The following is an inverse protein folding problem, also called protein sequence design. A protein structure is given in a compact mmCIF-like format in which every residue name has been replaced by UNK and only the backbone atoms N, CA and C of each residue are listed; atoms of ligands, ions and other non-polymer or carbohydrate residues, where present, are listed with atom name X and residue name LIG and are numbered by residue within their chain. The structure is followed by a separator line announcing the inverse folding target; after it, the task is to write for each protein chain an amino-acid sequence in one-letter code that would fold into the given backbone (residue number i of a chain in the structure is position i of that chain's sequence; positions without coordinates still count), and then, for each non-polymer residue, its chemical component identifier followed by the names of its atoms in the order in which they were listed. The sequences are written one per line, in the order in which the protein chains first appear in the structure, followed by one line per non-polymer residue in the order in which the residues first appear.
data_IF_299948660755
#
_entry.id   IF_299948660755
#
_cell.length_a   1.000
_cell.length_b   1.000
_cell.length_c   1.000
_cell.angle_alpha   90.00
_cell.angle_beta   90.00
_cell.angle_gamma   90.00
#
_symmetry.space_group_name_H-M   'P 1'
#
loop_
_entity.id
_entity.type
_entity.pdbx_description
1 polymer ?
#
# COMPACT_ATOMS: atom_id res chain seq x y z
N UNK A 1 -38.32 10.71 -42.53
CA UNK A 1 -38.90 11.69 -42.06
C UNK A 1 -39.14 10.71 -40.23
N UNK A 2 -38.59 11.06 -39.38
CA UNK A 2 -39.38 12.51 -38.26
C UNK A 2 -40.19 11.94 -37.64
N UNK A 3 -40.12 12.12 -36.58
CA UNK A 3 -39.78 13.03 -35.61
C UNK A 3 -39.51 12.44 -34.35
N UNK A 4 -38.75 12.75 -33.17
CA UNK A 4 -39.07 13.08 -31.83
C UNK A 4 -40.11 14.22 -31.43
N UNK A 5 -40.44 14.29 -30.23
CA UNK A 5 -39.97 15.16 -29.05
C UNK A 5 -39.33 14.50 -27.68
N UNK A 6 -38.42 15.67 -27.62
CA UNK A 6 -37.32 15.62 -26.28
C UNK A 6 -38.02 17.02 -25.39
N UNK A 7 -38.09 16.56 -23.81
CA UNK A 7 -37.42 17.62 -22.69
C UNK A 7 -37.66 16.43 -21.41
N UNK A 8 -36.23 16.45 -21.06
CA UNK A 8 -35.57 17.39 -19.85
C UNK A 8 -36.01 17.51 -18.29
N UNK A 9 -35.53 17.58 -17.82
CA UNK A 9 -35.53 17.53 -16.04
C UNK A 9 -35.15 16.88 -15.26
N UNK A 10 -34.39 16.60 -14.18
CA UNK A 10 -33.97 17.41 -13.42
C UNK A 10 -32.36 16.81 -12.60
N UNK A 11 -31.81 18.10 -13.07
CA UNK A 11 -30.17 17.58 -12.35
C UNK A 11 -30.75 17.65 -10.69
N UNK A 12 -29.91 16.87 -9.77
CA UNK A 12 -29.94 17.14 -7.75
C UNK A 12 -28.42 17.62 -8.10
N UNK A 13 -27.88 18.56 -7.87
CA UNK A 13 -27.30 19.16 -6.76
C UNK A 13 -26.19 18.86 -6.36
N UNK A 14 -25.10 19.04 -7.77
CA UNK A 14 -23.86 18.65 -7.20
C UNK A 14 -23.19 20.00 -6.28
N UNK A 15 -24.11 20.04 -5.45
CA UNK A 15 -22.91 21.69 -4.49
C UNK A 15 -23.22 21.25 -2.81
N UNK A 16 -22.12 19.95 -2.60
CA UNK A 16 -22.15 19.62 -1.08
C UNK A 16 -20.92 19.05 -0.87
N UNK A 17 -19.87 18.85 -1.24
CA UNK A 17 -18.30 18.24 -0.79
C UNK A 17 -16.95 19.57 -1.17
N UNK A 18 -17.13 20.42 -0.77
CA UNK A 18 -16.07 21.53 -0.34
C UNK A 18 -15.66 21.44 0.66
N UNK A 19 -14.91 20.70 1.49
CA UNK A 19 -14.67 20.68 2.79
C UNK A 19 -13.91 19.74 3.45
N UNK A 20 -12.85 19.08 3.47
CA UNK A 20 -11.83 18.72 4.46
C UNK A 20 -12.63 19.16 5.55
N UNK A 21 -13.65 18.63 6.59
CA UNK A 21 -13.52 19.33 7.97
C UNK A 21 -12.63 18.22 9.17
N UNK A 22 -12.17 18.62 9.22
CA UNK A 22 -11.64 17.65 10.51
C UNK A 22 -12.63 17.36 11.98
N UNK A 23 -12.71 15.98 11.31
CA UNK A 23 -13.65 15.66 12.49
C UNK A 23 -13.18 14.93 14.16
N UNK A 24 -13.73 15.52 15.06
CA UNK A 24 -13.21 14.62 16.62
C UNK A 24 -12.18 15.13 17.34
N UNK A 25 -12.10 16.58 17.98
CA UNK A 25 -11.53 16.26 19.21
C UNK A 25 -12.11 15.61 20.37
N UNK A 26 -11.17 14.30 20.82
CA UNK A 26 -10.94 14.05 22.10
C UNK A 26 -10.00 14.99 23.21
N UNK A 27 -11.06 15.67 23.71
CA UNK A 27 -10.77 16.73 24.79
C UNK A 27 -10.47 15.62 26.36
N UNK A 28 -8.98 15.26 26.00
CA UNK A 28 -7.99 15.17 27.70
C UNK A 28 -7.51 16.03 27.85
N UNK A 29 -8.43 16.91 29.26
CA UNK A 29 -7.73 17.86 30.18
C UNK A 29 -6.33 17.76 30.46
N UNK A 30 -5.56 17.95 30.13
CA UNK A 30 -3.89 18.35 31.16
C UNK A 30 -3.71 20.06 31.32
N UNK A 31 -3.62 20.51 32.38
CA UNK A 31 -3.06 21.74 32.75
C UNK A 31 -2.17 22.34 31.82
N UNK A 32 -1.32 23.13 31.81
CA UNK A 32 -0.29 23.76 31.43
C UNK A 32 1.07 23.78 32.51
N UNK A 33 1.90 22.79 32.96
CA UNK A 33 3.18 23.13 33.42
C UNK A 33 4.63 23.75 32.75
N UNK A 34 4.55 24.75 33.64
CA UNK A 34 5.38 25.79 33.16
C UNK A 34 6.63 25.38 33.16
N UNK A 35 7.35 25.24 32.17
CA UNK A 35 8.83 25.22 31.89
C UNK A 35 10.03 26.71 32.08
N UNK A 36 10.37 26.26 33.19
CA UNK A 36 11.94 26.92 33.57
C UNK A 36 12.72 26.52 33.62
N UNK A 37 14.10 26.97 33.31
CA UNK A 37 15.51 26.59 32.72
C UNK A 37 15.96 26.20 33.00
N UNK A 38 17.23 25.32 33.48
CA UNK A 38 17.97 24.57 34.41
C UNK A 38 19.12 25.81 34.95
N UNK A 39 19.74 26.07 36.08
CA UNK A 39 21.15 26.73 36.35
C UNK A 39 21.60 26.05 36.41
N UNK A 40 22.80 26.70 35.27
CA UNK A 40 24.35 26.10 35.25
C UNK A 40 24.87 26.72 36.49
N UNK A 41 26.21 26.14 37.37
CA UNK A 41 27.03 26.66 38.04
C UNK A 41 28.45 26.07 37.38
N UNK A 42 29.21 26.61 37.46
CA UNK A 42 30.49 26.31 36.87
C UNK A 42 31.40 26.25 38.20
N UNK A 43 32.67 25.59 38.20
CA UNK A 43 33.57 26.16 38.54
C UNK A 43 34.54 25.09 39.05
N UNK A 44 35.78 25.17 38.80
CA UNK A 44 37.03 24.28 39.32
C UNK A 44 38.17 23.95 38.34
N UNK A 45 39.40 24.37 37.52
CA UNK A 45 40.13 24.90 37.48
C UNK A 45 41.21 23.75 37.71
N UNK A 46 42.12 23.64 36.99
CA UNK A 46 43.00 22.41 37.56
C UNK A 46 43.71 22.14 36.18
N UNK A 47 45.05 22.80 35.56
CA UNK A 47 45.83 22.84 35.09
C UNK A 47 46.58 21.59 35.33
N UNK A 48 47.00 20.67 34.34
CA UNK A 48 48.88 20.15 34.15
C UNK A 48 48.69 19.04 32.94
N UNK A 49 49.91 19.17 32.50
CA UNK A 49 50.45 18.45 31.13
C UNK A 49 51.56 17.37 31.87
N UNK A 50 50.77 15.97 31.16
CA UNK A 50 51.86 15.26 31.32
C UNK A 50 51.61 14.34 30.27
N UNK A 51 52.90 14.67 29.09
CA UNK A 51 52.71 13.35 28.03
C UNK A 51 53.51 11.74 28.42
N UNK A 52 52.56 11.61 28.88
CA UNK A 52 52.77 9.58 28.83
C UNK A 52 53.13 8.95 28.00
N UNK A 53 54.03 8.57 27.44
CA UNK A 53 54.12 7.68 26.80
C UNK A 53 53.29 6.08 26.97
N UNK A 54 52.37 6.02 25.60
CA UNK A 54 51.92 4.47 26.19
C UNK A 54 52.77 3.39 25.71
N UNK A 55 52.78 2.28 26.64
CA UNK A 55 53.51 1.22 26.27
C UNK A 55 52.92 0.06 27.06
N UNK A 56 52.26 -0.58 26.08
CA UNK A 56 50.99 -1.57 26.12
C UNK A 56 51.67 -2.52 27.40
N UNK A 57 51.48 -2.62 28.40
CA UNK A 57 51.88 -3.83 29.39
C UNK A 57 50.75 -4.85 29.77
N UNK A 58 51.19 -6.08 29.11
CA UNK A 58 50.56 -7.08 29.09
C UNK A 58 50.07 -7.69 30.73
N UNK A 59 48.99 -7.51 30.46
CA UNK A 59 48.25 -8.20 32.13
C UNK A 59 46.97 -7.50 31.79
N UNK A 60 45.87 -7.79 31.00
CA UNK A 60 44.59 -7.72 31.16
C UNK A 60 43.68 -8.42 30.03
N UNK A 61 44.41 -9.86 29.94
CA UNK A 61 43.41 -10.35 28.31
C UNK A 61 42.90 -11.39 29.00
N UNK A 62 42.20 -11.37 29.95
CA UNK A 62 40.93 -11.87 30.88
C UNK A 62 39.83 -11.23 31.02
N UNK A 63 39.78 -10.14 31.02
CA UNK A 63 38.15 -9.66 31.22
C UNK A 63 37.10 -9.48 29.88
N UNK A 64 38.56 -9.55 28.66
CA UNK A 64 37.22 -9.64 27.35
C UNK A 64 36.85 -10.93 26.36
N UNK A 65 36.89 -12.14 27.64
CA UNK A 65 36.40 -13.51 26.93
C UNK A 65 34.87 -13.62 27.88
N UNK A 66 34.51 -12.98 28.60
CA UNK A 66 33.45 -13.05 29.39
C UNK A 66 31.54 -12.04 29.02
N UNK A 67 32.17 -11.21 28.24
CA UNK A 67 31.09 -9.89 27.72
C UNK A 67 30.80 -10.41 26.45
N UNK A 68 31.85 -11.01 25.44
CA UNK A 68 31.49 -11.75 24.22
C UNK A 68 30.28 -12.51 24.01
N UNK A 69 30.23 -13.44 24.48
CA UNK A 69 28.96 -14.45 24.79
C UNK A 69 27.62 -14.44 25.29
N UNK A 70 27.96 -13.35 25.96
CA UNK A 70 26.69 -13.02 26.54
C UNK A 70 26.09 -12.13 26.05
N UNK A 71 27.10 -11.25 25.00
CA UNK A 71 25.81 -10.07 23.92
C UNK A 71 25.30 -11.16 23.17
N UNK A 72 26.04 -11.98 22.44
CA UNK A 72 25.21 -13.09 21.63
C UNK A 72 24.31 -14.05 22.01
N UNK A 73 24.08 -14.46 23.02
CA UNK A 73 23.20 -15.08 23.82
C UNK A 73 21.84 -14.24 23.41
N UNK A 74 22.09 -13.01 24.13
CA UNK A 74 20.94 -12.39 24.23
C UNK A 74 20.32 -11.57 22.86
N UNK A 75 20.81 -11.65 21.81
CA UNK A 75 21.05 -11.44 19.98
C UNK A 75 20.18 -12.69 20.12
N UNK A 76 20.73 -14.02 19.95
CA UNK A 76 20.03 -15.43 19.81
C UNK A 76 18.36 -15.31 20.30
N UNK A 77 18.63 -14.89 21.66
CA UNK A 77 17.39 -14.88 22.34
C UNK A 77 16.23 -13.96 21.76
N UNK A 78 16.88 -13.05 21.48
CA UNK A 78 15.72 -11.47 21.19
C UNK A 78 15.33 -12.35 19.19
N UNK A 79 16.06 -12.63 18.24
CA UNK A 79 15.76 -13.75 17.12
C UNK A 79 15.03 -14.74 17.48
N UNK A 80 15.03 -15.67 18.29
CA UNK A 80 14.59 -16.88 18.26
C UNK A 80 12.60 -16.06 18.85
N UNK A 81 12.83 -15.03 19.43
CA UNK A 81 11.62 -14.96 20.39
C UNK A 81 10.47 -13.69 19.74
N UNK A 82 11.56 -13.46 18.82
CA UNK A 82 11.31 -12.14 17.31
C UNK A 82 10.56 -13.27 16.59
N UNK A 83 11.17 -14.49 16.10
CA UNK A 83 10.85 -15.82 15.67
C UNK A 83 9.50 -16.56 16.02
N UNK A 84 9.17 -17.10 16.80
CA UNK A 84 8.47 -17.29 17.90
C UNK A 84 7.15 -16.58 17.45
N UNK A 85 7.01 -15.43 18.06
CA UNK A 85 6.12 -14.15 18.05
C UNK A 85 5.45 -14.06 16.33
N UNK A 86 6.47 -14.22 15.54
CA UNK A 86 5.87 -14.41 14.00
C UNK A 86 5.49 -15.71 13.96
N UNK A 87 5.72 -16.05 13.87
CA UNK A 87 5.13 -17.62 13.97
C UNK A 87 3.56 -17.83 14.45
N UNK A 88 3.72 -17.41 15.14
CA UNK A 88 1.89 -17.43 16.19
C UNK A 88 1.10 -16.73 16.32
N UNK A 89 2.04 -15.28 14.97
CA UNK A 89 0.86 -14.29 14.58
C UNK A 89 0.59 -14.71 13.43
N UNK A 90 1.59 -15.51 12.12
CA UNK A 90 1.20 -16.00 10.54
C UNK A 90 0.26 -17.36 11.44
N UNK A 91 0.28 -17.80 12.18
CA UNK A 91 -1.37 -19.64 12.70
C UNK A 91 -1.99 -18.69 12.36
N UNK A 92 -2.18 -17.46 13.04
CA UNK A 92 -3.42 -16.96 13.47
C UNK A 92 -3.94 -16.28 12.39
N UNK A 93 -3.33 -16.03 11.36
CA UNK A 93 -3.76 -14.98 10.39
C UNK A 93 -4.18 -15.87 9.39
N UNK A 94 -3.28 -17.16 9.82
CA UNK A 94 -3.89 -18.66 8.84
C UNK A 94 -5.15 -19.52 8.83
N UNK A 95 -5.21 -18.86 10.16
CA UNK A 95 -6.29 -19.54 10.90
C UNK A 95 -7.57 -18.83 10.85
N UNK A 96 -7.31 -17.33 10.89
CA UNK A 96 -8.56 -16.77 10.29
C UNK A 96 -8.93 -16.34 8.81
N UNK A 97 -7.51 -16.60 7.53
CA UNK A 97 -7.86 -16.67 6.06
C UNK A 97 -8.55 -18.00 5.99
N UNK A 98 -8.51 -19.11 6.75
CA UNK A 98 -8.63 -20.32 6.33
C UNK A 98 -10.46 -20.19 6.77
N UNK A 99 -10.96 -19.52 7.72
CA UNK A 99 -12.30 -19.15 8.15
C UNK A 99 -13.14 -18.89 7.36
N UNK A 100 -12.45 -17.82 6.31
CA UNK A 100 -13.09 -17.00 5.24
C UNK A 100 -12.39 -17.33 3.74
N UNK A 101 -12.69 -18.64 3.19
CA UNK A 101 -12.48 -19.06 1.92
C UNK A 101 -13.34 -17.50 0.98
N UNK A 102 -12.02 -17.34 0.01
CA UNK A 102 -12.61 -16.69 -0.93
C UNK A 102 -13.89 -17.30 -1.75
N UNK A 103 -15.16 -16.82 -1.43
CA UNK A 103 -16.73 -17.39 -1.92
C UNK A 103 -15.98 -17.51 -3.70
N UNK A 104 -16.53 -18.28 -4.23
CA UNK A 104 -16.41 -19.16 -5.55
C UNK A 104 -17.75 -18.40 -6.43
N UNK A 105 -17.56 -16.95 -6.71
CA UNK A 105 -18.21 -15.76 -7.38
C UNK A 105 -17.31 -15.31 -8.30
N UNK A 106 -17.47 -15.99 -9.28
CA UNK A 106 -16.74 -16.00 -10.34
C UNK A 106 -17.55 -15.20 -11.54
N UNK A 107 -16.97 -14.20 -11.90
CA UNK A 107 -17.62 -13.41 -13.20
C UNK A 107 -18.08 -12.04 -13.52
N UNK A 108 -18.19 -11.68 -12.17
CA UNK A 108 -17.99 -10.10 -12.00
C UNK A 108 -16.91 -9.12 -11.30
N UNK A 109 -16.68 -8.07 -11.59
CA UNK A 109 -15.54 -6.67 -11.27
C UNK A 109 -15.67 -6.62 -9.96
N UNK A 110 -14.53 -6.80 -9.46
CA UNK A 110 -14.77 -6.34 -7.46
C UNK A 110 -14.99 -7.53 -6.60
N UNK A 111 -15.44 -8.34 -7.13
CA UNK A 111 -15.28 -9.54 -6.71
C UNK A 111 -13.99 -10.75 -6.56
N UNK A 112 -13.89 -11.38 -5.72
CA UNK A 112 -13.10 -12.37 -5.17
C UNK A 112 -12.76 -13.09 -6.71
N UNK A 113 -11.38 -13.13 -7.04
CA UNK A 113 -10.87 -13.98 -8.56
C UNK A 113 -9.30 -14.56 -8.14
N UNK A 114 -9.01 -15.71 -8.53
CA UNK A 114 -7.79 -15.79 -8.59
C UNK A 114 -7.08 -15.07 -9.56
N UNK A 115 -5.67 -15.35 -9.66
CA UNK A 115 -4.87 -14.56 -10.01
C UNK A 115 -4.94 -14.70 -11.66
N UNK A 116 -4.92 -14.06 -12.46
CA UNK A 116 -5.56 -14.25 -13.78
C UNK A 116 -4.49 -14.90 -14.79
N UNK A 117 -4.58 -16.35 -15.89
CA UNK A 117 -3.83 -17.37 -16.23
C UNK A 117 -3.41 -16.77 -17.56
N UNK A 118 -5.05 -16.13 -18.11
CA UNK A 118 -4.82 -14.97 -19.42
C UNK A 118 -5.30 -13.69 -19.62
N UNK A 119 -4.56 -12.84 -19.54
CA UNK A 119 -5.12 -11.70 -19.14
C UNK A 119 -6.22 -10.85 -20.40
N UNK A 120 -5.91 -11.22 -21.41
CA UNK A 120 -6.96 -11.27 -22.98
C UNK A 120 -7.68 -12.13 -23.67
N UNK A 121 -8.90 -11.53 -23.23
CA UNK A 121 -10.16 -12.60 -24.26
C UNK A 121 -11.30 -11.97 -24.41
N UNK A 122 -11.96 -12.64 -25.42
CA UNK A 122 -12.80 -12.17 -25.74
C UNK A 122 -14.54 -12.43 -25.30
N UNK A 123 -14.08 -13.13 -23.70
CA UNK A 123 -15.09 -13.83 -23.13
C UNK A 123 -15.27 -13.33 -22.17
N UNK A 124 -16.95 -12.69 -21.72
CA UNK A 124 -16.94 -12.38 -20.50
C UNK A 124 -16.71 -12.33 -19.53
N UNK A 125 -16.24 -13.72 -19.03
CA UNK A 125 -15.59 -14.37 -18.00
C UNK A 125 -14.57 -14.40 -17.69
N UNK A 126 -13.59 -13.48 -18.12
CA UNK A 126 -12.11 -13.03 -18.11
C UNK A 126 -12.13 -12.31 -17.38
N UNK A 127 -12.30 -12.05 -15.94
CA UNK A 127 -12.59 -10.67 -15.03
C UNK A 127 -11.46 -10.75 -14.05
N UNK A 128 -10.66 -9.67 -13.88
CA UNK A 128 -9.87 -9.13 -13.42
C UNK A 128 -10.51 -9.01 -11.82
N UNK A 129 -9.95 -9.56 -10.86
CA UNK A 129 -11.06 -9.28 -9.01
C UNK A 129 -9.45 -9.29 -8.45
N UNK A 130 -9.98 -9.55 -7.18
CA UNK A 130 -9.53 -9.39 -5.91
C UNK A 130 -9.24 -10.91 -4.88
N UNK A 131 -8.27 -10.47 -4.54
CA UNK A 131 -7.39 -11.54 -3.66
C UNK A 131 -6.13 -11.85 -3.03
N UNK A 132 -5.96 -12.68 -2.10
CA UNK A 132 -6.33 -13.74 -1.79
C UNK A 132 -7.19 -13.35 -0.94
N UNK A 133 -8.50 -14.34 -0.12
CA UNK A 133 -8.82 -13.93 1.47
C UNK A 133 -7.77 -13.90 1.93
N UNK A 134 -8.46 -12.86 2.69
CA UNK A 134 -7.22 -12.16 4.15
C UNK A 134 -8.35 -11.85 5.17
N UNK A 135 -7.78 -12.10 6.37
CA UNK A 135 -8.84 -11.18 7.46
C UNK A 135 -9.39 -9.99 6.83
N UNK A 136 -10.62 -9.46 7.61
CA UNK A 136 -11.27 -8.24 7.00
C UNK A 136 -11.54 -7.67 8.00
N UNK A 137 -11.31 -6.47 8.18
CA UNK A 137 -11.45 -5.36 9.31
C UNK A 137 -12.59 -4.38 9.16
N UNK A 138 -13.13 -3.72 9.85
CA UNK A 138 -13.80 -2.69 9.40
C UNK A 138 -13.04 -1.20 10.23
N UNK A 139 -14.14 -0.14 9.87
CA UNK A 139 -13.32 1.59 9.84
C UNK A 139 -12.74 1.61 11.34
N UNK A 140 -12.47 1.02 12.69
CA UNK A 140 -12.02 1.14 13.73
C UNK A 140 -11.70 -0.35 13.98
N UNK A 141 -11.26 -0.83 13.16
CA UNK A 141 -10.84 -1.92 13.92
C UNK A 141 -9.37 -2.33 13.27
N UNK A 142 -8.17 -2.69 13.66
CA UNK A 142 -6.64 -2.98 13.48
C UNK A 142 -6.10 -4.41 13.66
N UNK A 143 -5.61 -5.02 12.64
CA UNK A 143 -4.36 -6.41 12.73
C UNK A 143 -3.78 -5.75 13.83
N UNK A 144 -3.64 -6.77 14.51
CA UNK A 144 -1.59 -7.10 14.99
C UNK A 144 -0.61 -7.47 14.32
N UNK A 145 -0.48 -7.34 13.00
CA UNK A 145 0.30 -7.91 11.62
C UNK A 145 0.04 -6.86 10.55
N UNK A 146 0.78 -6.88 9.86
CA UNK A 146 1.19 -5.93 8.57
C UNK A 146 0.06 -6.73 7.50
N UNK A 147 -1.10 -6.31 7.10
CA UNK A 147 -1.66 -6.79 6.00
C UNK A 147 -2.16 -5.93 5.26
N UNK A 148 -2.27 -6.18 4.16
CA UNK A 148 -2.79 -4.57 3.05
C UNK A 148 -4.60 -5.23 2.77
N UNK A 149 -5.10 -3.73 2.54
CA UNK A 149 -5.93 -3.34 2.32
C UNK A 149 -7.59 -4.23 2.23
N UNK A 150 -7.40 -4.09 3.86
CA UNK A 150 -8.09 -5.52 4.52
C UNK A 150 -9.42 -4.85 5.25
N UNK A 151 -9.65 -3.44 4.68
CA UNK A 151 -11.14 -3.18 5.16
C UNK A 151 -11.92 -2.91 4.29
N UNK A 152 -13.67 -3.95 4.89
CA UNK A 152 -14.06 -3.93 3.57
C UNK A 152 -15.36 -2.80 3.60
N UNK A 153 -15.13 -1.58 4.31
CA UNK A 153 -16.31 -0.67 4.15
C UNK A 153 -15.34 0.97 4.67
N UNK A 154 -14.42 0.78 3.65
CA UNK A 154 -13.75 2.04 4.31
C UNK A 154 -14.15 3.36 3.00
N UNK A 155 -15.00 4.75 3.41
CA UNK A 155 -15.38 5.50 2.98
C UNK A 155 -14.44 6.59 1.27
N UNK A 156 -13.10 6.45 2.15
CA UNK A 156 -12.30 6.74 1.36
C UNK A 156 -11.99 6.40 -0.03
N UNK A 157 -12.39 5.07 -0.55
CA UNK A 157 -12.37 4.29 -1.76
C UNK A 157 -13.65 3.53 -2.05
N UNK A 158 -14.80 3.90 -1.14
CA UNK A 158 -15.92 3.69 -1.75
C UNK A 158 -16.96 2.93 -1.54
N UNK A 159 -15.73 2.27 -0.38
CA UNK A 159 -16.29 1.12 0.43
C UNK A 159 -15.26 0.19 0.53
N UNK A 160 -15.00 -1.42 -0.19
CA UNK A 160 -14.42 -2.46 0.10
C UNK A 160 -12.72 -2.31 -0.19
N UNK A 161 -12.10 -2.33 0.37
CA UNK A 161 -10.63 -2.14 -0.02
C UNK A 161 -10.06 -3.44 -1.11
N UNK A 162 -10.57 -4.11 -0.49
CA UNK A 162 -10.15 -5.85 -0.94
C UNK A 162 -9.75 -5.39 -2.51
N UNK A 163 -10.76 -4.83 -3.71
CA UNK A 163 -10.54 -4.62 -4.60
C UNK A 163 -9.81 -3.13 -4.51
N UNK A 164 -8.38 -3.09 -4.23
CA UNK A 164 -7.86 -1.62 -4.33
C UNK A 164 -7.21 -0.99 -5.81
N UNK A 165 -7.86 -1.82 -6.31
CA UNK A 165 -7.13 -0.71 -8.15
C UNK A 165 -8.21 -0.77 -8.79
N UNK A 166 -8.30 0.03 -9.17
CA UNK A 166 -9.23 1.16 -10.10
C UNK A 166 -8.71 2.02 -11.36
N UNK A 167 -9.74 2.34 -11.97
CA UNK A 167 -9.61 3.04 -13.33
C UNK A 167 -10.48 4.37 -13.89
N UNK A 168 -10.04 5.12 -14.74
CA UNK A 168 -10.70 6.19 -14.84
C UNK A 168 -10.06 7.06 -16.33
N UNK A 169 -10.84 7.35 -17.20
CA UNK A 169 -10.17 8.02 -18.22
C UNK A 169 -9.61 9.69 -17.49
N UNK A 170 -8.29 9.01 -18.00
CA UNK A 170 -7.27 10.96 -17.91
C UNK A 170 -8.03 12.09 -17.60
N UNK A 171 -7.68 13.10 -16.70
CA UNK A 171 -8.53 14.40 -16.74
C UNK A 171 -10.17 14.38 -16.75
N UNK A 172 -10.69 13.48 -16.10
CA UNK A 172 -12.42 13.21 -15.86
C UNK A 172 -12.30 13.42 -14.41
N UNK A 173 -13.75 14.21 -14.15
CA UNK A 173 -14.46 14.18 -12.88
C UNK A 173 -14.55 12.76 -12.31
N UNK A 174 -15.36 11.81 -13.72
CA UNK A 174 -16.06 10.97 -13.12
C UNK A 174 -15.38 10.43 -11.91
N UNK A 175 -16.26 9.11 -11.53
CA UNK A 175 -16.07 8.38 -10.59
C UNK A 175 -15.19 7.34 -10.95
N UNK A 176 -14.17 6.48 -10.16
CA UNK A 176 -13.38 5.01 -10.18
C UNK A 176 -14.24 3.98 -10.62
N UNK A 177 -13.73 3.46 -11.44
CA UNK A 177 -14.42 1.75 -11.95
C UNK A 177 -13.57 0.95 -11.62
N UNK A 178 -14.09 -0.29 -11.48
CA UNK A 178 -13.54 -1.81 -12.07
C UNK A 178 -13.53 -1.90 -12.95
N UNK A 179 -14.72 -1.68 -13.61
CA UNK A 179 -15.02 -1.93 -15.82
C UNK A 179 -15.33 -0.37 -16.03
N UNK A 180 -14.08 -0.51 -17.20
CA UNK A 180 -14.11 0.77 -18.18
C UNK A 180 -14.78 0.34 -19.65
N UNK A 181 -15.50 1.11 -20.21
CA UNK A 181 -15.56 0.66 -22.05
C UNK A 181 -14.27 1.90 -22.50
N UNK A 182 -13.47 1.29 -23.06
CA UNK A 182 -12.39 2.19 -23.67
C UNK A 182 -12.29 2.64 -25.13
N UNK A 183 -11.85 3.87 -25.50
CA UNK A 183 -12.28 4.14 -27.06
C UNK A 183 -10.63 4.49 -27.03
N UNK A 184 -10.40 4.40 -28.33
CA UNK A 184 -9.01 4.30 -29.33
C UNK A 184 -8.32 5.85 -28.97
N UNK A 185 -7.44 5.78 -28.61
CA UNK A 185 -6.43 6.86 -28.62
C UNK A 185 -6.57 7.61 -27.41
N UNK A 186 -7.46 6.92 -26.49
CA UNK A 186 -7.51 8.07 -24.97
C UNK A 186 -6.34 7.58 -24.16
N UNK A 187 -6.46 8.27 -22.93
CA UNK A 187 -5.43 7.86 -21.91
C UNK A 187 -6.68 7.60 -21.03
N UNK A 188 -6.15 6.81 -20.10
CA UNK A 188 -6.64 6.24 -18.86
C UNK A 188 -5.61 6.17 -17.75
N UNK A 189 -5.96 6.70 -16.96
CA UNK A 189 -5.37 6.69 -15.08
C UNK A 189 -5.28 5.36 -14.29
N UNK A 190 -5.12 4.43 -14.50
CA UNK A 190 -5.08 3.31 -13.36
C UNK A 190 -4.44 3.76 -11.63
N UNK A 191 -4.97 3.15 -11.01
CA UNK A 191 -4.97 3.64 -9.30
C UNK A 191 -4.95 2.38 -8.88
N UNK A 192 -3.87 2.29 -7.70
CA UNK A 192 -3.99 1.23 -7.08
C UNK A 192 -3.88 1.90 -5.41
N UNK A 193 -4.73 1.89 -4.33
CA UNK A 193 -4.90 2.69 -3.03
C UNK A 193 -4.15 1.39 -2.42
N UNK A 194 -2.99 1.82 -1.33
CA UNK A 194 -2.34 1.35 -0.51
C UNK A 194 -2.38 1.40 0.84
N UNK A 195 -3.10 0.41 1.51
CA UNK A 195 -3.06 0.94 3.20
C UNK A 195 -2.15 -0.69 3.88
N UNK A 196 -2.06 -0.57 5.08
CA UNK A 196 -1.43 -1.69 5.81
C UNK A 196 -2.93 -1.57 7.31
N UNK A 197 -3.66 -2.41 6.50
CA UNK A 197 -4.65 -2.67 8.09
C UNK A 197 -4.44 -3.51 9.28
N UNK A 198 -3.17 -3.09 9.70
CA UNK A 198 -2.52 -3.15 10.74
C UNK A 198 -2.59 -1.87 12.23
N UNK A 199 -2.41 -2.07 13.20
CA UNK A 199 -2.54 -1.27 14.44
C UNK A 199 -1.08 -0.53 14.02
N UNK A 200 -1.25 0.97 14.07
CA UNK A 200 0.72 1.89 13.75
C UNK A 200 0.96 1.39 15.22
N UNK A 201 2.06 0.56 15.20
CA UNK A 201 3.29 0.10 16.18
C UNK A 201 4.39 -0.35 15.28
N UNK A 202 5.70 -0.06 15.81
CA UNK A 202 6.91 -0.54 15.34
C UNK A 202 6.69 -1.61 14.66
N UNK A 203 6.00 -2.31 15.58
CA UNK A 203 6.19 -4.58 15.69
C UNK A 203 5.17 -4.92 13.95
N UNK A 204 4.34 -3.36 13.79
CA UNK A 204 3.09 -3.94 12.92
C UNK A 204 3.41 -3.17 11.21
N UNK A 205 5.08 -2.38 10.80
CA UNK A 205 5.48 -2.04 9.90
C UNK A 205 5.69 -3.17 9.00
N UNK A 206 5.10 -2.95 7.49
CA UNK A 206 5.27 -3.91 6.38
C UNK A 206 6.68 -3.21 5.68
N UNK A 207 7.71 -4.42 5.46
CA UNK A 207 9.04 -4.14 5.25
C UNK A 207 8.93 -4.61 4.24
N UNK A 208 9.95 -4.26 2.98
CA UNK A 208 10.28 -4.72 1.44
C UNK A 208 9.29 -4.44 1.07
N UNK A 209 7.93 -3.75 1.14
CA UNK A 209 6.60 -3.13 0.38
C UNK A 209 7.02 -2.83 -1.16
N UNK A 210 6.20 -3.43 -1.93
CA UNK A 210 6.34 -3.29 -3.59
C UNK A 210 5.21 -3.23 -4.32
N UNK A 211 5.10 -2.25 -4.88
CA UNK A 211 3.67 -2.53 -5.91
C UNK A 211 4.18 -2.63 -7.03
N UNK A 212 3.49 -3.50 -7.95
CA UNK A 212 3.36 -3.67 -9.28
C UNK A 212 1.97 -3.81 -10.17
N UNK A 213 1.86 -3.38 -11.20
CA UNK A 213 0.57 -3.80 -11.91
C UNK A 213 1.48 -4.20 -13.79
N UNK A 214 1.25 -5.45 -13.94
CA UNK A 214 1.92 -6.02 -15.15
C UNK A 214 1.06 -5.26 -16.12
N UNK A 215 1.40 -5.36 -17.05
CA UNK A 215 0.32 -4.77 -18.18
C UNK A 215 1.01 -6.05 -19.42
N UNK A 216 -0.56 -6.57 -19.82
CA UNK A 216 -0.47 -7.86 -20.89
C UNK A 216 0.12 -7.15 -21.99
N UNK A 217 0.98 -7.59 -23.15
CA UNK A 217 1.96 -7.48 -24.27
C UNK A 217 0.60 -7.77 -25.57
N UNK A 218 -0.85 -8.87 -25.19
CA UNK A 218 -1.69 -8.80 -25.88
C UNK A 218 -2.85 -7.92 -26.41
N UNK A 219 -3.51 -8.20 -27.63
CA UNK A 219 -4.53 -7.70 -27.81
C UNK A 219 -6.14 -8.43 -27.49
N UNK A 220 -7.12 -7.93 -27.08
CA UNK A 220 -8.60 -8.63 -26.90
C UNK A 220 -9.34 -7.57 -27.14
N UNK A 221 -10.46 -7.79 -27.09
CA UNK A 221 -11.61 -7.13 -26.55
C UNK A 221 -12.25 -6.82 -24.85
N UNK A 222 -11.72 -7.78 -24.61
CA UNK A 222 -11.33 -7.94 -23.03
C UNK A 222 -10.45 -7.99 -22.50
N UNK A 223 -9.39 -6.91 -22.30
CA UNK A 223 -8.13 -6.59 -21.19
C UNK A 223 -8.42 -6.89 -19.56
N UNK A 224 -8.30 -8.00 -18.92
CA UNK A 224 -8.09 -7.86 -17.13
C UNK A 224 -6.75 -7.63 -17.06
N UNK A 225 -6.45 -6.71 -16.17
CA UNK A 225 -5.27 -6.15 -15.32
C UNK A 225 -5.42 -6.17 -13.96
N UNK A 226 -4.26 -7.20 -13.52
CA UNK A 226 -4.27 -6.99 -11.83
C UNK A 226 -3.22 -5.78 -11.50
N UNK A 227 -3.20 -4.97 -10.37
CA UNK A 227 -2.07 -4.82 -9.28
C UNK A 227 -2.00 -5.68 -8.35
N UNK A 228 -0.94 -5.32 -7.82
CA UNK A 228 -0.23 -6.21 -6.58
C UNK A 228 0.47 -5.30 -5.67
N UNK A 229 0.27 -5.67 -4.46
CA UNK A 229 0.48 -5.14 -3.52
C UNK A 229 1.28 -6.46 -2.76
N UNK A 230 3.03 -6.34 -2.66
CA UNK A 230 3.58 -7.33 -1.39
C UNK A 230 4.48 -7.23 -0.31
N UNK A 231 4.63 -7.96 0.46
CA UNK A 231 5.65 -7.39 1.31
C UNK A 231 6.12 -8.81 2.10
N UNK A 232 7.35 -8.58 2.65
CA UNK A 232 8.11 -9.86 2.81
C UNK A 232 7.91 -10.20 4.58
N UNK A 233 6.44 -9.53 5.33
CA UNK A 233 6.58 -9.92 6.25
C UNK A 233 5.12 -9.82 6.50
N UNK A 234 4.20 -8.96 5.85
CA UNK A 234 2.92 -9.31 5.82
C UNK A 234 1.98 -10.67 5.67
N UNK A 235 1.06 -10.84 5.89
CA UNK A 235 -0.13 -11.91 5.96
C UNK A 235 -1.55 -11.16 5.24
N UNK A 236 -1.54 -12.27 3.77
CA UNK A 236 -1.00 -12.31 3.32
C UNK A 236 0.36 -11.68 2.35
N UNK A 237 1.43 -12.84 1.96
CA UNK A 237 2.62 -11.60 1.45
C UNK A 237 2.49 -11.42 0.38
N UNK A 238 1.37 -11.48 -0.21
CA UNK A 238 0.85 -10.27 -1.31
C UNK A 238 -0.48 -10.43 -1.37
N UNK A 239 -1.25 -9.39 -1.92
CA UNK A 239 -2.16 -8.94 -2.46
C UNK A 239 -2.44 -8.77 -3.76
N UNK A 240 -3.82 -8.83 -4.56
CA UNK A 240 -4.04 -8.16 -5.64
C UNK A 240 -5.54 -7.82 -6.15
N UNK A 241 -5.67 -6.66 -6.57
CA UNK A 241 -7.14 -6.25 -7.09
C UNK A 241 -7.10 -5.81 -8.45
N UNK A 242 -8.48 -5.89 -9.30
CA UNK A 242 -8.23 -5.71 -10.74
C UNK A 242 -9.45 -5.07 -11.55
N UNK A 243 -9.02 -4.49 -12.61
CA UNK A 243 -9.63 -4.14 -13.24
C UNK A 243 -9.98 -4.65 -14.65
N UNK A 244 -10.97 -3.85 -15.42
CA UNK A 244 -11.67 -4.75 -16.85
C UNK A 244 -11.38 -3.47 -17.62
N UNK A 245 -10.67 -3.64 -18.99
CA UNK A 245 -11.36 -2.88 -20.05
C UNK A 245 -11.90 -3.42 -21.09
N UNK A 246 -12.67 -2.55 -21.70
CA UNK A 246 -13.61 -3.25 -22.27
C UNK A 246 -13.57 -2.77 -23.74
N UNK A 247 -13.66 -3.21 -25.07
CA UNK A 247 -14.08 -2.28 -26.51
C UNK A 247 -15.27 -3.00 -26.97
N UNK A 248 -15.43 -2.33 -28.42
CA UNK A 248 -16.04 -2.98 -29.18
C UNK A 248 -15.21 -4.09 -30.62
N UNK A 249 -13.93 -3.29 -30.29
CA UNK A 249 -12.75 -4.18 -31.43
C UNK A 249 -11.54 -4.35 -30.52
N UNK A 250 -11.01 -4.97 -31.16
CA UNK A 250 -9.13 -5.42 -30.33
C UNK A 250 -8.60 -4.28 -30.03
N UNK A 251 -8.56 -4.30 -28.46
CA UNK A 251 -7.11 -3.13 -28.48
C UNK A 251 -5.93 -3.81 -27.38
N UNK A 252 -5.11 -2.78 -27.45
CA UNK A 252 -3.79 -2.88 -26.77
C UNK A 252 -3.56 -1.58 -25.73
N UNK A 253 -3.42 -2.26 -24.45
CA UNK A 253 -2.92 -1.29 -23.51
C UNK A 253 -1.73 -0.78 -23.31
N UNK A 254 -0.34 -0.10 -23.31
CA UNK A 254 0.62 0.66 -23.45
C UNK A 254 0.83 1.69 -22.52
N UNK A 255 1.95 1.19 -21.61
CA UNK A 255 2.42 2.27 -20.56
C UNK A 255 2.53 3.61 -21.31
N UNK A 256 2.53 4.64 -20.79
CA UNK A 256 2.60 6.19 -20.69
C UNK A 256 3.67 6.59 -19.92
N UNK A 257 5.28 6.31 -20.99
CA UNK A 257 6.55 6.58 -20.09
C UNK A 257 6.08 7.72 -19.03
N UNK A 258 7.51 7.57 -17.84
CA UNK A 258 7.61 8.73 -16.71
C UNK A 258 6.17 9.39 -15.81
N UNK A 259 4.73 8.52 -16.33
CA UNK A 259 3.82 8.75 -15.84
C UNK A 259 3.31 8.12 -14.40
N UNK A 260 4.48 7.22 -13.78
CA UNK A 260 4.06 6.74 -12.83
C UNK A 260 4.08 7.74 -11.21
N UNK A 261 3.21 7.42 -10.29
CA UNK A 261 3.37 8.24 -9.27
C UNK A 261 3.10 7.51 -8.20
N UNK A 262 3.49 8.17 -7.09
CA UNK A 262 2.90 7.60 -5.48
C UNK A 262 2.71 9.34 -4.82
N UNK A 263 1.28 8.76 -4.56
CA UNK A 263 0.54 10.16 -3.72
C UNK A 263 -0.07 9.68 -2.39
N UNK A 264 0.28 10.59 -1.57
CA UNK A 264 0.19 10.59 0.35
C UNK A 264 0.15 11.98 0.58
N UNK A 265 0.27 11.55 1.99
CA UNK A 265 -0.20 12.70 2.60
C UNK A 265 1.19 13.28 3.15
N UNK A 266 2.35 12.61 3.02
CA UNK A 266 3.57 13.59 2.98
C UNK A 266 3.98 13.91 1.63
N UNK A 267 3.66 13.25 0.56
CA UNK A 267 3.44 13.81 -0.87
C UNK A 267 2.60 13.88 -1.75
N UNK A 268 1.89 15.16 -1.12
CA UNK A 268 0.58 15.68 -1.96
C UNK A 268 0.84 16.32 -3.12
N UNK A 269 1.68 16.44 -3.80
CA UNK A 269 1.79 16.71 -4.95
C UNK A 269 2.29 15.56 -5.94
N UNK A 270 2.57 14.43 -5.51
CA UNK A 270 3.30 13.26 -6.16
C UNK A 270 4.26 12.91 -6.07
N UNK A 271 5.25 12.03 -5.53
CA UNK A 271 6.30 11.89 -6.05
C UNK A 271 6.33 10.57 -7.41
N UNK A 272 7.15 10.70 -8.35
CA UNK A 272 7.67 10.17 -9.27
C UNK A 272 8.19 8.88 -9.08
N UNK A 273 8.02 8.07 -9.31
CA UNK A 273 8.40 6.47 -9.15
C UNK A 273 9.36 6.40 -10.46
N UNK A 274 10.68 6.36 -9.89
CA UNK A 274 11.61 6.13 -11.22
C UNK A 274 12.03 4.80 -12.08
N UNK A 275 11.94 4.37 -13.57
CA UNK A 275 11.98 3.20 -13.87
C UNK A 275 10.77 2.63 -14.30
N UNK A 276 10.78 1.39 -14.81
CA UNK A 276 9.74 0.45 -15.06
C UNK A 276 9.37 -0.71 -14.65
N UNK A 277 9.88 -0.85 -13.30
CA UNK A 277 10.24 -2.04 -12.43
C UNK A 277 8.69 -2.41 -11.63
N UNK A 278 7.66 -1.76 -11.48
CA UNK A 278 6.51 -2.25 -11.91
C UNK A 278 5.40 -2.73 -12.41
N UNK A 279 6.25 -2.94 -13.96
CA UNK A 279 5.49 -3.12 -14.82
C UNK A 279 5.83 -4.83 -14.92
N UNK A 280 7.03 -5.18 -14.83
CA UNK A 280 7.89 -6.65 -14.58
C UNK A 280 6.67 -7.58 -13.90
N UNK A 281 6.83 -8.88 -14.23
CA UNK A 281 5.72 -9.65 -13.30
C UNK A 281 6.67 -10.06 -12.01
N UNK A 282 8.17 -10.38 -11.92
CA UNK A 282 9.12 -10.49 -10.38
C UNK A 282 9.91 -9.53 -10.26
N UNK A 283 9.71 -8.13 -10.87
CA UNK A 283 9.89 -6.79 -10.44
C UNK A 283 8.84 -6.23 -9.22
N UNK A 284 8.99 -5.14 -8.70
CA UNK A 284 7.86 -4.54 -7.88
C UNK A 284 8.70 -2.55 -7.39
N UNK A 285 8.45 -2.14 -7.62
CA UNK A 285 9.03 -0.82 -7.44
C UNK A 285 8.37 -0.46 -5.54
N UNK A 286 9.52 -0.41 -5.13
CA UNK A 286 9.00 0.23 -3.08
C UNK A 286 8.37 1.28 -3.28
N UNK A 287 7.55 1.46 -2.33
CA UNK A 287 6.71 2.27 -1.21
C UNK A 287 6.91 2.65 -0.23
N UNK A 288 6.53 3.77 0.41
CA UNK A 288 6.77 4.15 1.65
C UNK A 288 5.92 5.96 1.86
N UNK A 289 5.96 5.96 2.98
CA UNK A 289 5.30 7.51 3.17
C UNK A 289 5.82 8.58 2.93
N UNK A 290 7.27 8.11 3.75
CA UNK A 290 8.33 9.49 3.55
C UNK A 290 9.40 9.32 2.36
N UNK A 291 9.59 7.73 1.45
CA UNK A 291 10.77 7.65 0.77
C UNK A 291 10.14 6.24 0.28
N UNK A 292 10.55 5.91 -1.22
CA UNK A 292 10.42 4.54 -1.75
C UNK A 292 11.61 3.52 -1.10
N UNK A 293 11.36 3.30 0.33
CA UNK A 293 11.70 2.12 1.12
C UNK A 293 11.40 1.05 1.51
N UNK A 294 10.57 0.82 1.38
CA UNK A 294 9.93 -0.04 1.45
C UNK A 294 8.92 -0.38 2.80
N UNK A 295 8.82 0.35 3.58
CA UNK A 295 8.62 0.54 4.91
C UNK A 295 6.93 1.08 4.72
N UNK A 296 5.77 0.70 5.51
CA UNK A 296 4.73 0.97 5.63
C UNK A 296 3.50 0.44 6.72
N UNK A 297 3.49 1.52 7.40
CA UNK A 297 3.01 1.93 8.77
C UNK A 297 1.65 1.55 8.92
N UNK A 298 0.94 0.90 10.05
CA UNK A 298 -0.09 0.71 10.06
C UNK A 298 -1.26 2.14 10.23
N UNK A 299 -2.37 1.78 9.81
CA UNK A 299 -3.66 2.63 10.01
C UNK A 299 -3.97 3.38 8.56
N UNK A 300 -5.12 4.32 8.46
CA UNK A 300 -5.34 5.02 7.21
C UNK A 300 -4.46 6.21 6.67
N UNK A 301 -4.26 6.62 7.88
CA UNK A 301 -3.23 7.89 7.71
C UNK A 301 -1.76 7.87 6.85
N UNK A 302 -2.02 6.79 6.98
CA UNK A 302 -0.06 6.16 6.27
C UNK A 302 -0.58 5.90 4.75
N UNK A 303 -1.73 5.65 4.13
CA UNK A 303 -1.98 5.41 2.91
C UNK A 303 -1.61 6.29 1.80
N UNK A 304 -1.52 5.08 1.21
CA UNK A 304 -1.11 6.06 -0.67
C UNK A 304 -1.58 5.43 -1.82
N UNK A 305 -1.38 6.32 -2.95
CA UNK A 305 -1.95 6.15 -3.88
C UNK A 305 -0.78 5.63 -4.73
N UNK A 306 -0.21 4.66 -5.43
CA UNK A 306 0.29 4.28 -6.72
C UNK A 306 -0.92 4.58 -7.69
N UNK A 307 -0.34 5.12 -8.68
CA UNK A 307 -1.05 5.59 -10.22
C UNK A 307 -0.05 5.49 -11.38
N UNK A 308 -1.11 5.48 -12.51
CA UNK A 308 0.13 5.24 -13.79
C UNK A 308 -0.76 5.83 -14.86
N UNK A 309 -0.17 6.34 -15.90
CA UNK A 309 -1.33 6.49 -17.41
C UNK A 309 -1.29 5.26 -18.26
N UNK A 310 -1.79 4.98 -18.35
CA UNK A 310 -1.99 3.99 -19.71
C UNK A 310 -2.45 4.47 -20.81
N UNK A 311 -2.17 4.48 -22.27
CA UNK A 311 -3.14 4.43 -23.48
C UNK A 311 -3.54 3.74 -23.92
N UNK A 312 -4.62 3.70 -24.84
CA UNK A 312 -5.34 2.17 -25.62
C UNK A 312 -5.22 2.69 -27.15
N UNK A 313 -4.86 1.41 -27.36
CA UNK A 313 -4.40 2.01 -29.17
C UNK A 313 -5.51 0.50 -29.79
N UNK A 314 -6.33 1.21 -30.32
CA UNK A 314 -7.41 -0.32 -31.48
C UNK A 314 -6.96 -0.61 -32.10
N UNK A 315 -6.59 -1.68 -32.97
CA UNK A 315 -6.14 -2.52 -33.58
C UNK A 315 -7.19 -2.27 -34.98
#
# INVERSE_FOLDING_TARGET
MTHLPEEFGAAEDASRFDRIQPVGHCEAGIEPGEIEPAPWSGSGSGKSRAKGKFEPTRKHWWLSVILGPVITLISVMVAATALNVSHHDNERALAVAARNPLPDVRGAAGQPNSDLANPCSDSPDNVAGWGPARPVVGPSTFLNWPSFNSDSDNPAVGGDERNFVSIRENGSLQAWFNDIHVESDKTYMIRMYITNSAKDSDETVAVNTKVRIPLPSCKGKRIAINGFVSSTNAFPFEVWGGINLIADRPFQVVYVADSAMLTSNAFPKGLALPGTGFLAGDGGALVGLHSLDGKVRGEWENAMYFSMLVKVNMS
#
